data_IF_157960556479
#
_entry.id   IF_157960556479
#
_cell.length_a   1.000
_cell.length_b   1.000
_cell.length_c   1.000
_cell.angle_alpha   90.00
_cell.angle_beta   90.00
_cell.angle_gamma   90.00
#
_symmetry.space_group_name_H-M   'P 1'
#
loop_
_entity.id
_entity.type
_entity.pdbx_description
1 polymer ?
#
# COMPACT_ATOMS: atom_id res chain seq x y z
N UNK A 1 -14.08 -11.14 5.66
CA UNK A 1 -13.69 -12.49 5.71
C UNK A 1 -13.20 -12.07 7.27
N UNK A 2 -13.33 -13.07 8.20
CA UNK A 2 -12.95 -12.99 9.53
C UNK A 2 -11.44 -13.52 9.34
N UNK A 3 -10.37 -12.74 9.89
CA UNK A 3 -9.32 -13.33 9.82
C UNK A 3 -9.14 -13.86 11.12
N UNK A 4 -8.85 -15.17 11.85
CA UNK A 4 -8.28 -15.69 12.80
C UNK A 4 -7.25 -14.96 13.32
N UNK A 5 -7.18 -13.67 13.26
CA UNK A 5 -5.79 -12.84 13.97
C UNK A 5 -6.45 -12.08 14.92
N UNK A 6 -5.88 -11.95 16.22
CA UNK A 6 -6.22 -11.09 16.97
C UNK A 6 -5.81 -9.84 16.67
N UNK A 7 -6.53 -8.56 16.93
CA UNK A 7 -6.40 -7.17 16.69
C UNK A 7 -4.98 -6.73 17.22
N UNK A 8 -3.94 -7.29 18.61
CA UNK A 8 -2.97 -7.01 18.50
C UNK A 8 -2.03 -7.70 17.62
N UNK A 9 -2.24 -9.01 17.04
CA UNK A 9 -1.28 -9.79 16.27
C UNK A 9 -1.33 -9.29 14.83
N UNK A 10 -2.70 -8.52 14.09
CA UNK A 10 -2.64 -7.88 13.24
C UNK A 10 -1.52 -6.59 12.78
N UNK A 11 -1.37 -6.01 14.05
CA UNK A 11 -0.48 -4.65 14.71
C UNK A 11 1.09 -5.36 14.45
N UNK A 12 1.06 -6.13 15.15
CA UNK A 12 2.64 -6.56 15.02
C UNK A 12 3.04 -7.32 13.77
N UNK A 13 2.62 -7.78 13.01
CA UNK A 13 2.48 -8.06 11.81
C UNK A 13 2.98 -6.96 10.93
N UNK A 14 1.73 -6.17 11.13
CA UNK A 14 1.91 -4.64 10.06
C UNK A 14 3.06 -4.31 10.55
N UNK A 15 3.71 -3.89 11.80
CA UNK A 15 4.93 -3.28 12.67
C UNK A 15 5.98 -4.10 11.67
N UNK A 16 6.62 -5.32 11.52
CA UNK A 16 7.36 -6.11 11.30
C UNK A 16 7.35 -6.04 9.84
N UNK A 17 6.62 -5.90 9.29
CA UNK A 17 6.30 -5.65 7.21
C UNK A 17 6.73 -4.42 7.11
N UNK A 18 6.46 -3.62 8.00
CA UNK A 18 6.54 -2.02 7.69
C UNK A 18 8.23 -1.59 7.86
N UNK A 19 8.72 -2.49 8.99
CA UNK A 19 10.18 -1.95 9.54
C UNK A 19 11.04 -2.55 7.99
N UNK A 20 10.75 -3.67 7.57
CA UNK A 20 10.73 -4.12 6.59
C UNK A 20 10.83 -3.82 4.95
N UNK A 21 10.15 -2.82 5.21
CA UNK A 21 9.30 -2.07 3.64
C UNK A 21 10.77 -0.86 3.83
N UNK A 22 10.63 -0.22 4.99
CA UNK A 22 11.45 0.90 5.24
C UNK A 22 13.16 0.90 4.73
N UNK A 23 13.41 -0.47 5.27
CA UNK A 23 14.71 -1.06 4.93
C UNK A 23 14.87 -0.96 3.38
N UNK A 24 14.22 -1.86 2.70
CA UNK A 24 13.84 -2.05 1.48
C UNK A 24 14.13 -0.80 0.39
N UNK A 25 13.04 0.14 0.71
CA UNK A 25 12.61 1.49 -0.44
C UNK A 25 14.38 2.38 0.41
N UNK A 26 15.19 2.24 1.35
CA UNK A 26 16.44 2.72 1.82
C UNK A 26 17.85 2.54 0.86
N UNK A 27 17.35 1.05 0.13
CA UNK A 27 18.69 0.29 -0.16
C UNK A 27 18.25 0.16 -2.16
N UNK A 28 18.93 1.04 -2.75
CA UNK A 28 18.80 1.67 -4.10
C UNK A 28 19.21 -0.09 -5.24
N UNK A 29 17.96 0.03 -5.69
CA UNK A 29 17.67 -0.82 -6.33
C UNK A 29 18.92 -1.74 -7.57
N UNK A 30 18.98 -2.91 -7.76
CA UNK A 30 20.63 -3.21 -8.68
C UNK A 30 20.22 -2.54 -10.14
N UNK A 31 21.23 -1.89 -11.06
CA UNK A 31 21.49 -1.13 -12.35
C UNK A 31 20.07 -1.92 -13.50
N UNK A 32 20.14 -3.31 -13.34
CA UNK A 32 19.46 -4.18 -14.07
C UNK A 32 18.41 -3.95 -13.81
N UNK A 33 17.38 -4.01 -12.97
CA UNK A 33 16.28 -3.60 -12.19
C UNK A 33 15.85 -2.03 -12.94
N UNK A 34 16.37 -1.31 -12.99
CA UNK A 34 15.73 0.13 -12.42
C UNK A 34 14.89 0.56 -13.56
N UNK A 35 14.79 -0.11 -14.64
CA UNK A 35 13.95 0.36 -16.08
C UNK A 35 12.22 -0.27 -16.01
N UNK A 36 12.30 -1.17 -14.38
CA UNK A 36 10.90 -1.57 -13.74
C UNK A 36 10.84 -0.44 -12.59
N UNK A 37 11.57 0.25 -12.09
CA UNK A 37 11.31 1.11 -10.61
C UNK A 37 10.17 1.37 -10.62
N UNK A 38 9.76 2.01 -11.33
CA UNK A 38 8.44 2.77 -11.13
C UNK A 38 6.95 1.57 -11.12
N UNK A 39 7.48 0.58 -12.05
CA UNK A 39 6.71 -0.66 -11.72
C UNK A 39 6.80 -1.09 -10.33
N UNK A 40 7.92 -1.41 -9.92
CA UNK A 40 7.38 -2.02 -8.45
C UNK A 40 7.04 -0.91 -7.78
N UNK A 41 7.27 0.07 -8.02
CA UNK A 41 6.61 0.73 -6.88
C UNK A 41 5.01 0.95 -7.16
N UNK A 42 4.50 0.88 -7.71
CA UNK A 42 3.01 0.93 -8.12
C UNK A 42 2.74 -0.60 -7.60
N UNK A 43 3.43 -1.58 -7.65
CA UNK A 43 3.06 -2.93 -7.59
C UNK A 43 2.87 -3.26 -5.92
N UNK A 44 3.77 -2.39 -5.53
CA UNK A 44 4.09 -2.64 -3.82
C UNK A 44 3.12 -2.06 -3.15
N UNK A 45 2.58 -0.89 -3.94
CA UNK A 45 1.48 0.37 -3.38
C UNK A 45 -0.17 -0.44 -3.51
N UNK A 46 -0.45 -1.08 -4.64
CA UNK A 46 -1.06 -1.85 -4.98
C UNK A 46 -1.37 -2.96 -3.88
N UNK A 47 0.09 -3.69 -3.74
CA UNK A 47 -0.06 -5.22 -2.60
C UNK A 47 -0.03 -4.73 -1.20
N UNK A 48 0.05 -3.46 -0.94
CA UNK A 48 0.46 -2.94 0.36
C UNK A 48 -1.32 -2.82 1.13
N UNK A 49 -2.10 -1.92 -0.33
CA UNK A 49 -3.48 -1.64 0.15
C UNK A 49 -3.99 -2.82 -0.15
N UNK A 50 -4.04 -3.77 -0.72
CA UNK A 50 -4.86 -5.04 -0.36
C UNK A 50 -4.96 -5.72 0.66
N UNK A 51 -3.48 -5.63 0.98
CA UNK A 51 -3.03 -6.04 2.69
C UNK A 51 -3.74 -5.93 3.63
N UNK A 52 -3.57 -4.53 3.72
CA UNK A 52 -4.17 -3.38 4.95
C UNK A 52 -5.26 -4.01 4.82
N UNK A 53 -6.25 -3.48 3.64
CA UNK A 53 -7.94 -3.81 3.28
C UNK A 53 -7.93 -5.35 4.11
N UNK A 54 -7.43 -6.32 3.66
CA UNK A 54 -7.86 -7.44 4.12
C UNK A 54 -7.62 -7.74 5.41
N UNK A 55 -6.46 -6.85 6.26
CA UNK A 55 -6.84 -7.18 7.55
C UNK A 55 -7.57 -6.20 8.25
N UNK A 56 -7.66 -4.88 8.00
CA UNK A 56 -8.93 -3.98 8.84
C UNK A 56 -9.87 -3.02 8.08
N UNK A 57 -9.80 -2.88 6.77
CA UNK A 57 -11.11 -2.33 6.18
C UNK A 57 -12.14 -2.95 6.17
N UNK A 58 -12.19 -4.77 5.57
CA UNK A 58 -13.26 -5.41 4.95
C UNK A 58 -14.16 -4.67 3.95
N UNK A 59 -15.50 -4.59 4.28
CA UNK A 59 -15.89 -3.60 3.35
C UNK A 59 -16.14 -2.17 3.93
N UNK A 60 -15.97 -1.82 5.07
CA UNK A 60 -15.46 -0.44 5.75
C UNK A 60 -15.25 0.39 4.58
N UNK A 61 -15.88 1.43 3.86
CA UNK A 61 -15.08 2.70 3.41
C UNK A 61 -14.25 3.54 3.64
N UNK A 62 -14.66 4.08 5.06
CA UNK A 62 -13.97 4.91 6.00
C UNK A 62 -12.69 4.40 6.13
N UNK A 63 -12.54 3.11 6.47
CA UNK A 63 -11.28 2.75 7.10
C UNK A 63 -10.43 2.37 5.73
N UNK A 64 -11.45 1.60 4.75
CA UNK A 64 -10.32 2.03 3.41
C UNK A 64 -9.37 3.18 2.72
N UNK A 65 -10.38 4.30 3.21
CA UNK A 65 -10.05 5.73 2.72
C UNK A 65 -8.81 5.92 3.62
N UNK A 66 -9.01 5.67 5.26
CA UNK A 66 -7.77 5.69 5.91
C UNK A 66 -6.87 5.34 5.64
N UNK A 67 -6.59 4.09 4.99
CA UNK A 67 -5.31 3.24 4.76
C UNK A 67 -4.92 3.49 3.10
N UNK A 68 -5.90 4.41 2.47
CA UNK A 68 -5.14 4.70 0.90
C UNK A 68 -4.66 6.42 1.25
N UNK A 69 -4.88 6.97 2.38
CA UNK A 69 -4.37 8.36 2.15
C UNK A 69 -2.95 7.81 3.86
N UNK A 70 -3.01 7.02 4.76
CA UNK A 70 -1.91 6.76 5.26
C UNK A 70 -1.32 6.09 3.99
N UNK A 71 -0.64 5.10 3.25
CA UNK A 71 0.29 4.74 2.42
C UNK A 71 0.78 5.92 1.84
N UNK A 72 0.06 6.74 1.26
CA UNK A 72 0.14 8.02 0.29
C UNK A 72 1.01 8.66 0.90
N UNK A 73 0.51 9.24 2.17
CA UNK A 73 1.50 9.89 3.13
C UNK A 73 2.87 9.32 3.48
N UNK A 74 2.96 7.70 3.60
CA UNK A 74 4.15 6.62 3.65
C UNK A 74 4.74 6.76 2.80
N UNK A 75 4.18 6.67 1.26
CA UNK A 75 5.54 7.04 -0.04
C UNK A 75 5.71 8.62 0.02
N UNK A 76 5.16 9.52 0.55
CA UNK A 76 5.74 10.85 0.28
C UNK A 76 7.19 10.93 1.44
N UNK A 77 6.73 10.58 2.24
CA UNK A 77 7.42 10.43 3.31
C UNK A 77 9.08 9.57 3.78
N UNK A 78 8.62 8.23 2.68
CA UNK A 78 9.83 7.76 2.50
C UNK A 78 11.03 8.67 0.93
N UNK A 79 10.35 8.80 0.18
CA UNK A 79 10.87 10.12 -0.91
C UNK A 79 11.62 11.77 -0.02
N UNK A 80 11.03 11.80 1.08
CA UNK A 80 11.42 12.83 1.99
C UNK A 80 12.49 12.09 2.78
N UNK A 81 12.43 11.29 3.08
CA UNK A 81 13.40 10.38 4.04
C UNK A 81 14.45 10.10 2.97
N UNK A 82 14.68 9.53 2.29
CA UNK A 82 15.73 9.38 1.17
C UNK A 82 16.70 10.48 0.59
N UNK A 83 15.71 11.89 0.05
CA UNK A 83 16.57 12.61 -0.21
C UNK A 83 17.08 13.51 1.06
N UNK A 84 16.79 13.34 2.10
CA UNK A 84 17.48 13.77 3.60
C UNK A 84 18.42 12.86 3.56
N UNK A 85 18.55 11.53 3.78
CA UNK A 85 19.50 10.87 3.81
C UNK A 85 20.51 11.20 3.18
N UNK A 86 20.60 11.57 1.85
CA UNK A 86 21.61 12.05 0.96
C UNK A 86 22.39 13.06 1.58
N UNK A 87 21.66 14.55 2.42
CA UNK A 87 22.52 15.53 3.55
C UNK A 87 22.69 14.81 4.21
N UNK A 88 22.41 13.77 5.42
CA UNK A 88 23.07 13.47 6.36
C UNK A 88 24.57 12.44 6.18
N UNK A 89 24.47 12.20 5.14
CA UNK A 89 25.58 10.83 4.61
C UNK A 89 26.59 11.49 3.47
N UNK A 90 27.90 11.39 3.75
CA UNK A 90 28.85 12.12 2.77
C UNK A 90 28.79 11.56 1.42
N UNK A 91 28.15 9.99 1.40
CA UNK A 91 27.65 9.44 0.03
C UNK A 91 26.10 9.11 -0.66
N UNK A 92 26.04 9.63 -1.60
CA UNK A 92 24.40 9.33 -1.69
C UNK A 92 24.31 7.92 -1.89
N UNK A 93 22.81 8.12 -0.38
CA UNK A 93 22.71 6.37 -0.68
C UNK A 93 21.50 6.16 -1.10
N UNK A 94 20.79 7.24 -1.77
CA UNK A 94 19.51 7.26 -2.80
C UNK A 94 19.24 8.68 -3.67
N UNK A 95 18.82 8.76 -4.94
CA UNK A 95 18.23 9.83 -6.24
C UNK A 95 17.84 11.00 -4.66
N UNK A 96 17.51 12.02 -6.00
CA UNK A 96 17.11 13.19 -5.56
C UNK A 96 15.48 12.44 -5.20
N UNK A 97 14.59 13.53 -4.33
CA UNK A 97 13.16 13.84 -4.21
C UNK A 97 12.63 13.35 -5.87
N UNK A 98 12.01 12.34 -5.73
CA UNK A 98 11.33 12.22 -7.62
C UNK A 98 9.61 11.93 -7.02
N UNK A 99 9.15 12.95 -7.91
CA UNK A 99 7.65 13.53 -8.25
C UNK A 99 7.46 12.03 -8.87
N UNK A 100 7.53 11.42 -9.98
CA UNK A 100 7.39 10.56 -10.86
C UNK A 100 6.89 9.28 -9.94
N UNK A 101 7.63 8.94 -9.05
CA UNK A 101 7.46 7.52 -7.78
C UNK A 101 6.25 7.97 -6.91
N UNK A 102 5.78 8.89 -6.47
CA UNK A 102 4.90 9.38 -5.77
C UNK A 102 4.14 9.11 -7.15
N UNK A 103 4.09 9.53 -7.78
CA UNK A 103 3.03 9.07 -9.14
C UNK A 103 2.54 7.81 -9.27
N UNK A 104 3.53 6.72 -9.19
CA UNK A 104 3.39 5.86 -9.53
C UNK A 104 2.83 5.02 -8.43
N UNK A 105 3.45 5.35 -6.87
CA UNK A 105 2.76 4.51 -5.80
C UNK A 105 1.30 5.14 -5.76
N UNK A 106 0.62 6.36 -5.91
CA UNK A 106 -0.42 6.69 -6.12
C UNK A 106 -1.67 6.08 -7.32
N UNK A 107 -0.85 5.85 -8.71
CA UNK A 107 -1.55 4.66 -9.25
C UNK A 107 -1.68 3.01 -9.06
N UNK A 108 -0.59 2.89 -8.72
CA UNK A 108 -0.81 1.27 -7.56
C UNK A 108 -1.87 1.39 -6.56
N UNK A 109 -2.34 2.40 -5.74
CA UNK A 109 -3.36 2.86 -4.52
C UNK A 109 -4.62 2.93 -5.40
N UNK A 110 -4.92 3.56 -6.76
CA UNK A 110 -5.79 4.17 -7.29
C UNK A 110 -5.79 2.56 -8.28
N UNK A 111 -5.44 1.69 -8.38
CA UNK A 111 -6.41 0.49 -9.32
C UNK A 111 -5.86 -0.56 -7.92
N UNK A 112 -5.58 -0.96 -6.57
CA UNK A 112 -6.03 -0.92 -5.76
C UNK A 112 -7.72 -1.25 -5.72
N UNK A 113 -7.74 0.48 -5.61
CA UNK A 113 -9.11 1.37 -4.69
C UNK A 113 -9.84 0.80 -5.72
N UNK A 114 -9.84 0.95 -7.23
CA UNK A 114 -11.06 0.62 -8.31
C UNK A 114 -11.29 -0.84 -7.97
N UNK A 115 -10.35 -1.88 -7.67
CA UNK A 115 -10.35 -3.72 -7.92
C UNK A 115 -11.86 -3.34 -6.40
N UNK A 116 -11.01 -2.87 -5.37
CA UNK A 116 -11.49 -3.13 -4.22
C UNK A 116 -13.14 -3.04 -4.45
N UNK A 117 -13.10 -1.49 -4.57
CA UNK A 117 -14.74 -1.20 -4.96
C UNK A 117 -15.81 -1.74 -5.68
N UNK A 118 -15.47 -2.78 -7.13
CA UNK A 118 -15.30 -3.53 -8.03
C UNK A 118 -15.93 -4.72 -6.67
N UNK A 119 -15.28 -5.31 -6.25
CA UNK A 119 -15.36 -6.47 -5.45
C UNK A 119 -16.51 -6.17 -4.36
N UNK A 120 -16.51 -5.26 -3.43
CA UNK A 120 -17.26 -4.79 -2.48
C UNK A 120 -18.93 -4.44 -3.51
N UNK A 121 -18.79 -4.33 -4.81
CA UNK A 121 -20.29 -3.73 -5.32
C UNK A 121 -20.71 -5.36 -5.40
N UNK A 122 -19.83 -6.13 -6.19
CA UNK A 122 -20.17 -7.41 -6.07
C UNK A 122 -20.59 -8.43 -5.13
N UNK A 123 -20.47 -8.21 -3.87
CA UNK A 123 -20.38 -8.62 -2.39
C UNK A 123 -21.90 -8.43 -2.06
N UNK A 124 -22.28 -6.87 -2.61
CA UNK A 124 -23.38 -6.50 -1.77
C UNK A 124 -24.26 -6.94 -2.45
N UNK A 125 -24.17 -6.95 -4.00
CA UNK A 125 -25.21 -7.04 -4.98
C UNK A 125 -25.74 -9.01 -4.67
N UNK A 126 -24.80 -9.66 -4.42
CA UNK A 126 -24.65 -11.22 -4.66
C UNK A 126 -25.63 -11.32 -3.16
N UNK A 127 -25.14 -10.43 -2.17
CA UNK A 127 -25.56 -10.72 -0.50
C UNK A 127 -27.85 -9.87 -0.45
N UNK A 128 -27.62 -8.97 -1.87
CA UNK A 128 -29.09 -8.54 -1.83
C UNK A 128 -29.29 -9.65 -2.41
N UNK A 129 -29.13 -10.50 -3.93
CA UNK A 129 -30.00 -11.46 -4.21
C UNK A 129 -30.79 -12.59 -3.56
N UNK A 130 -29.23 -13.11 -2.57
CA UNK A 130 -29.45 -14.63 -2.04
C UNK A 130 -30.39 -13.95 -0.69
N UNK A 131 -30.64 -13.05 0.02
CA UNK A 131 -31.88 -12.57 0.69
C UNK A 131 -33.02 -12.36 0.68
N UNK A 132 -33.42 -11.90 -0.98
CA UNK A 132 -34.14 -12.06 -1.93
C UNK A 132 -35.38 -13.73 -1.54
N UNK A 133 -34.12 -14.52 -2.16
CA UNK A 133 -34.77 -16.13 -2.36
C UNK A 133 -34.83 -16.75 -0.99
N UNK A 134 -34.52 -15.89 0.37
CA UNK A 134 -34.82 -16.88 1.56
C UNK A 134 -36.21 -16.39 2.05
N UNK A 135 -37.00 -15.36 1.53
CA UNK A 135 -38.02 -14.60 1.95
C UNK A 135 -39.71 -15.06 1.12
#
# INVERSE_FOLDING_TARGET
MKTGLSGGQRILVVFVWFVVVIIGFMIKLPSGFRHIDKELHATFYFLAAAFLNVLFARTNLVRHVLIFIGLYLFGMAIEFGQAYSNRFYRRRIHGRFDPEDLQWNLKGLMAFSLFWLICIAGIILYNKATSKNKL
#
